data_IF_714615620754
#
_entry.id   IF_714615620754
#
_cell.length_a   1.000
_cell.length_b   1.000
_cell.length_c   1.000
_cell.angle_alpha   90.00
_cell.angle_beta   90.00
_cell.angle_gamma   90.00
#
_symmetry.space_group_name_H-M   'P 1'
#
loop_
_entity.id
_entity.type
_entity.pdbx_description
1 polymer ?
#
# COMPACT_ATOMS: atom_id res chain seq x y z
N UNK A 1 25.69 32.53 4.43
CA UNK A 1 24.24 32.23 3.67
C UNK A 1 23.82 31.61 4.60
N UNK A 2 22.32 32.00 4.88
CA UNK A 2 21.14 30.98 6.06
C UNK A 2 19.85 31.35 5.13
N UNK A 3 19.07 30.11 5.40
CA UNK A 3 17.49 30.50 4.61
C UNK A 3 16.56 29.79 5.19
N UNK A 4 16.33 30.47 6.63
CA UNK A 4 15.11 30.15 7.38
C UNK A 4 14.31 31.37 6.17
N UNK A 5 12.84 31.13 6.46
CA UNK A 5 11.80 30.15 6.96
C UNK A 5 10.26 30.42 5.97
N UNK A 6 9.71 29.84 6.39
CA UNK A 6 8.26 30.21 6.07
C UNK A 6 7.29 29.29 6.35
N UNK A 7 6.94 28.95 7.44
CA UNK A 7 5.57 28.35 8.12
C UNK A 7 4.24 29.18 8.08
N UNK A 8 3.27 28.96 7.05
CA UNK A 8 2.43 29.43 6.97
C UNK A 8 1.42 29.18 7.98
N UNK A 9 1.22 30.08 9.28
CA UNK A 9 0.45 29.53 10.64
C UNK A 9 -0.94 30.38 10.42
N UNK A 10 -1.58 28.94 10.06
CA UNK A 10 -3.31 29.41 9.80
C UNK A 10 -4.13 29.36 11.48
N UNK A 11 -4.00 30.87 11.76
CA UNK A 11 -4.84 30.58 13.23
C UNK A 11 -5.69 30.37 13.31
N UNK A 12 -6.38 29.83 14.56
CA UNK A 12 -7.20 29.87 14.90
C UNK A 12 -9.10 31.12 15.44
N UNK A 13 -10.24 31.07 14.70
CA UNK A 13 -10.82 31.73 14.95
C UNK A 13 -11.98 30.58 15.65
N UNK A 14 -12.41 30.76 17.19
CA UNK A 14 -13.39 30.58 17.70
C UNK A 14 -13.63 31.37 19.04
N UNK A 15 -14.60 31.25 19.76
CA UNK A 15 -16.41 30.81 19.94
C UNK A 15 -16.79 32.07 18.79
N UNK A 16 -18.23 32.30 19.59
CA UNK A 16 -19.35 32.01 20.28
C UNK A 16 -20.20 32.64 20.24
N UNK A 17 -21.62 31.82 20.97
CA UNK A 17 -22.97 32.63 20.81
C UNK A 17 -24.01 32.10 20.42
N UNK A 18 -25.18 31.95 20.99
CA UNK A 18 -26.78 31.19 20.55
C UNK A 18 -27.16 30.11 21.39
N UNK A 19 -27.60 30.21 21.98
CA UNK A 19 -28.93 29.64 22.69
C UNK A 19 -29.84 28.90 22.45
N UNK A 20 -30.66 27.66 23.43
CA UNK A 20 -31.62 27.27 23.45
C UNK A 20 -32.67 27.13 22.45
N UNK A 21 -32.88 25.32 22.76
CA UNK A 21 -33.51 25.02 21.39
C UNK A 21 -34.40 23.20 22.02
N UNK A 22 -34.86 23.30 22.97
CA UNK A 22 -35.65 22.24 23.54
C UNK A 22 -36.89 21.72 22.98
N UNK A 23 -37.32 20.39 22.92
CA UNK A 23 -37.95 20.19 23.04
C UNK A 23 -37.58 18.28 23.10
N UNK A 24 -37.86 17.30 23.72
CA UNK A 24 -38.32 15.83 23.49
C UNK A 24 -37.38 14.99 24.21
N UNK A 25 -37.90 13.87 24.98
CA UNK A 25 -37.38 13.08 25.62
C UNK A 25 -37.47 12.11 24.46
N UNK A 26 -36.51 11.74 23.65
CA UNK A 26 -36.29 10.19 22.56
C UNK A 26 -35.87 9.19 23.97
N UNK A 27 -36.23 8.21 24.10
CA UNK A 27 -36.07 6.58 24.15
C UNK A 27 -35.24 5.91 23.21
N UNK A 28 -34.28 5.15 24.14
CA UNK A 28 -34.38 4.08 23.13
C UNK A 28 -33.55 3.35 22.65
N UNK A 29 -32.57 4.88 22.04
CA UNK A 29 -31.45 4.60 21.20
C UNK A 29 -30.35 4.33 21.96
N UNK A 30 -29.80 3.07 22.34
CA UNK A 30 -28.40 3.14 22.91
C UNK A 30 -27.16 3.27 21.85
N UNK A 31 -26.01 3.58 22.68
CA UNK A 31 -24.70 4.21 21.67
C UNK A 31 -24.64 3.38 20.80
N UNK A 32 -24.62 4.29 19.44
CA UNK A 32 -24.14 3.36 18.26
C UNK A 32 -22.89 3.05 18.20
N UNK A 33 -22.72 1.41 18.52
CA UNK A 33 -21.24 0.74 18.75
C UNK A 33 -20.83 0.80 17.15
N UNK A 34 -19.54 1.60 17.01
CA UNK A 34 -19.08 1.76 15.49
C UNK A 34 -19.24 0.42 15.16
N UNK A 35 -19.28 0.20 13.56
CA UNK A 35 -19.19 -1.06 12.97
C UNK A 35 -18.14 -1.73 13.20
N UNK A 36 -18.10 -3.10 14.26
CA UNK A 36 -17.14 -3.61 14.56
C UNK A 36 -16.50 -4.65 13.08
N UNK A 37 -15.82 -3.52 12.65
CA UNK A 37 -15.27 -4.37 11.54
C UNK A 37 -14.54 -5.13 11.66
N UNK A 38 -14.54 -6.70 11.85
CA UNK A 38 -13.52 -8.28 12.45
C UNK A 38 -12.01 -7.45 11.75
N UNK A 39 -11.76 -7.67 13.03
CA UNK A 39 -9.94 -7.45 12.52
C UNK A 39 -9.65 -8.04 11.59
N UNK A 40 -9.22 -8.16 10.33
CA UNK A 40 -9.17 -8.74 8.90
C UNK A 40 -8.42 -9.95 8.87
N UNK A 41 -9.27 -11.08 8.54
CA UNK A 41 -8.86 -12.35 9.15
C UNK A 41 -7.73 -12.56 7.74
N UNK A 42 -6.70 -13.67 8.69
CA UNK A 42 -5.59 -14.17 7.79
C UNK A 42 -6.18 -14.82 6.15
N UNK A 43 -7.42 -15.14 6.36
CA UNK A 43 -8.14 -15.38 5.49
C UNK A 43 -8.18 -14.20 4.22
N UNK A 44 -8.79 -13.01 4.59
CA UNK A 44 -8.78 -11.83 3.77
C UNK A 44 -7.39 -11.53 3.35
N UNK A 45 -6.51 -11.62 4.43
CA UNK A 45 -5.18 -11.33 4.04
C UNK A 45 -4.37 -12.28 2.95
N UNK A 46 -5.13 -13.62 3.18
CA UNK A 46 -4.37 -14.61 1.89
C UNK A 46 -5.35 -14.15 0.60
N UNK A 47 -6.35 -14.10 0.58
CA UNK A 47 -6.95 -13.17 -0.46
C UNK A 47 -6.87 -12.05 -1.67
N UNK A 48 -6.22 -11.23 -0.90
CA UNK A 48 -5.40 -9.99 -0.90
C UNK A 48 -4.28 -10.22 -1.49
N UNK A 49 -3.39 -11.57 -1.26
CA UNK A 49 -2.37 -11.52 -1.58
C UNK A 49 -1.94 -11.92 -3.09
N UNK A 50 -3.71 -13.24 -3.19
CA UNK A 50 -3.60 -13.55 -4.28
C UNK A 50 -4.10 -12.61 -5.44
N UNK A 51 -5.22 -12.08 -4.65
CA UNK A 51 -5.54 -11.03 -6.31
C UNK A 51 -4.93 -9.94 -6.87
N UNK A 52 -3.31 -9.80 -5.65
CA UNK A 52 -2.12 -8.81 -5.88
C UNK A 52 -1.32 -9.63 -6.74
N UNK A 53 -1.02 -10.84 -6.10
CA UNK A 53 -0.16 -12.33 -7.75
C UNK A 53 -0.40 -11.81 -9.14
N UNK A 54 -2.18 -11.92 -9.21
CA UNK A 54 -2.73 -11.92 -10.46
C UNK A 54 -2.43 -10.60 -11.09
N UNK A 55 -2.82 -9.61 -10.42
CA UNK A 55 -2.75 -8.17 -10.59
C UNK A 55 -0.96 -7.91 -11.06
N UNK A 56 -0.01 -8.06 -10.50
CA UNK A 56 1.26 -8.30 -10.87
C UNK A 56 1.80 -9.26 -12.12
N UNK A 57 1.22 -10.60 -12.06
CA UNK A 57 1.40 -10.94 -13.20
C UNK A 57 0.80 -10.44 -14.91
N UNK A 58 -0.07 -9.62 -14.82
CA UNK A 58 -0.90 -9.15 -15.83
C UNK A 58 -0.07 -7.51 -15.70
N UNK A 59 0.68 -7.20 -15.13
CA UNK A 59 1.54 -6.00 -15.15
C UNK A 59 2.79 -6.02 -15.39
N UNK A 60 3.59 -7.27 -15.25
CA UNK A 60 5.07 -7.22 -15.92
C UNK A 60 4.33 -8.82 -16.55
N UNK A 61 3.70 -8.46 -17.60
CA UNK A 61 4.40 -9.67 -18.56
C UNK A 61 5.74 -10.12 -19.29
N UNK A 62 6.11 -9.35 -19.06
CA UNK A 62 7.81 -10.13 -19.30
C UNK A 62 9.20 -10.91 -18.21
N UNK A 63 8.23 -10.76 -17.30
CA UNK A 63 8.44 -11.81 -16.23
C UNK A 63 7.64 -12.84 -15.89
N UNK A 64 8.77 -14.10 -15.44
CA UNK A 64 7.94 -15.49 -15.25
C UNK A 64 6.99 -15.24 -14.23
N UNK A 65 6.27 -16.02 -13.73
CA UNK A 65 5.10 -15.71 -13.06
C UNK A 65 5.55 -16.47 -11.66
N UNK A 66 6.55 -17.53 -11.80
CA UNK A 66 7.24 -18.20 -11.06
C UNK A 66 7.83 -17.01 -10.04
N UNK A 67 9.28 -16.26 -10.84
CA UNK A 67 9.32 -15.08 -10.18
C UNK A 67 8.39 -13.96 -9.69
N UNK A 68 7.34 -13.57 -10.28
CA UNK A 68 6.52 -12.85 -9.47
C UNK A 68 5.97 -13.50 -8.24
N UNK A 69 5.70 -14.45 -8.20
CA UNK A 69 5.02 -14.75 -7.27
C UNK A 69 6.45 -15.49 -6.16
N UNK A 70 7.35 -15.66 -6.21
CA UNK A 70 8.58 -15.87 -5.32
C UNK A 70 8.94 -14.34 -4.54
N UNK A 71 8.72 -13.28 -5.42
CA UNK A 71 9.18 -12.00 -5.09
C UNK A 71 7.60 -11.56 -4.01
N UNK A 72 6.34 -11.89 -4.65
CA UNK A 72 5.23 -11.63 -3.34
C UNK A 72 5.82 -12.20 -2.02
N UNK A 73 5.92 -13.45 -2.03
CA UNK A 73 5.87 -14.14 -1.50
C UNK A 73 7.44 -13.86 -0.14
N UNK A 74 8.09 -13.40 -0.53
CA UNK A 74 10.05 -13.03 0.01
C UNK A 74 9.43 -11.42 0.45
N UNK A 75 8.47 -10.42 -0.58
CA UNK A 75 7.69 -9.35 0.34
C UNK A 75 7.06 -9.44 1.20
N UNK A 76 6.45 -10.38 1.38
CA UNK A 76 5.38 -11.36 2.60
C UNK A 76 6.41 -11.63 3.83
N UNK A 77 7.16 -12.30 3.50
CA UNK A 77 7.70 -13.29 4.63
C UNK A 77 8.85 -11.98 5.18
N UNK A 78 8.85 -11.27 4.69
CA UNK A 78 9.52 -9.43 5.56
C UNK A 78 8.90 -9.47 6.45
N UNK A 79 7.64 -9.02 6.59
CA UNK A 79 6.18 -8.52 7.41
C UNK A 79 5.67 -9.93 8.35
N UNK A 80 6.56 -10.92 8.52
CA UNK A 80 5.96 -12.11 9.30
C UNK A 80 5.87 -11.79 10.75
N UNK A 81 6.97 -11.35 10.91
CA UNK A 81 6.94 -10.75 12.61
C UNK A 81 6.24 -9.22 12.89
N UNK A 82 5.62 -8.46 11.60
CA UNK A 82 4.66 -7.18 11.80
C UNK A 82 3.76 -7.53 13.28
N UNK A 83 3.22 -6.80 14.14
CA UNK A 83 2.49 -6.70 15.16
C UNK A 83 1.00 -5.96 14.84
N UNK A 84 0.93 -4.69 13.40
CA UNK A 84 0.38 -4.62 12.67
C UNK A 84 0.15 -5.09 11.48
N UNK A 85 -0.82 -5.97 10.85
CA UNK A 85 -1.21 -7.03 10.30
C UNK A 85 -1.99 -5.72 8.97
N UNK A 86 -2.75 -4.80 9.11
CA UNK A 86 -3.69 -4.07 8.09
C UNK A 86 -2.83 -3.54 6.55
N UNK A 87 -1.69 -2.95 6.99
CA UNK A 87 -0.69 -2.21 6.02
C UNK A 87 -0.13 -2.75 5.14
N UNK A 88 0.03 -4.53 6.14
CA UNK A 88 1.39 -5.11 5.24
C UNK A 88 0.86 -5.73 3.35
N UNK A 89 -0.56 -5.77 3.24
CA UNK A 89 -0.74 -5.94 2.10
C UNK A 89 -0.34 -4.85 1.13
N UNK A 90 -0.46 -3.55 0.83
CA UNK A 90 0.28 -2.25 0.75
C UNK A 90 1.22 -2.40 0.39
N UNK A 91 2.27 -2.40 1.42
CA UNK A 91 3.71 -2.60 2.13
C UNK A 91 4.25 -3.61 0.98
N UNK A 92 3.59 -5.11 0.74
CA UNK A 92 4.25 -6.28 0.09
C UNK A 92 3.58 -5.61 -1.50
N UNK A 93 2.42 -5.25 -1.97
CA UNK A 93 2.49 -4.91 -3.47
C UNK A 93 3.74 -3.79 -3.81
N UNK A 94 4.02 -2.58 -2.91
CA UNK A 94 4.72 -1.34 -3.40
C UNK A 94 5.89 -2.24 -3.40
N UNK A 95 6.77 -2.82 -2.75
CA UNK A 95 7.84 -3.60 -2.59
C UNK A 95 8.10 -4.47 -3.95
N UNK A 96 6.92 -5.38 -3.62
CA UNK A 96 7.13 -6.19 -5.20
C UNK A 96 7.05 -5.52 -6.34
N UNK A 97 6.25 -4.42 -6.69
CA UNK A 97 6.13 -3.30 -7.81
C UNK A 97 7.77 -2.99 -8.16
N UNK A 98 8.21 -2.78 -6.79
CA UNK A 98 9.76 -2.26 -6.59
C UNK A 98 10.96 -3.19 -7.44
N UNK A 99 10.68 -4.55 -7.32
CA UNK A 99 11.65 -5.37 -7.41
C UNK A 99 11.32 -5.77 -8.85
N UNK A 100 10.18 -5.87 -9.21
CA UNK A 100 9.58 -6.59 -10.83
C UNK A 100 10.08 -5.76 -11.54
N UNK A 101 10.17 -3.67 -11.09
CA UNK A 101 10.54 -3.10 -12.15
C UNK A 101 11.85 -2.62 -12.19
N UNK A 102 12.88 -3.41 -11.57
CA UNK A 102 14.56 -3.84 -11.26
C UNK A 102 14.67 -4.52 -12.33
N UNK A 103 13.90 -5.77 -12.42
CA UNK A 103 14.18 -6.78 -12.91
C UNK A 103 14.24 -6.64 -14.39
N UNK A 104 12.78 -6.08 -14.30
CA UNK A 104 12.51 -5.89 -15.87
C UNK A 104 13.39 -5.14 -17.04
N UNK A 105 14.03 -4.13 -16.09
CA UNK A 105 15.28 -3.00 -16.26
C UNK A 105 16.28 -4.13 -16.84
N UNK A 106 16.77 -4.34 -15.92
CA UNK A 106 17.92 -5.66 -16.24
C UNK A 106 17.60 -6.06 -17.51
N UNK A 107 16.54 -7.19 -17.76
CA UNK A 107 16.37 -7.77 -18.34
C UNK A 107 16.32 -7.17 -20.16
N UNK A 108 15.99 -5.32 -19.98
CA UNK A 108 15.90 -4.94 -21.02
C UNK A 108 17.53 -4.09 -21.26
N UNK A 109 18.25 -4.09 -19.93
CA UNK A 109 19.85 -3.67 -20.53
C UNK A 109 20.69 -4.50 -21.17
N UNK A 110 20.23 -5.74 -20.43
CA UNK A 110 21.15 -7.21 -20.89
C UNK A 110 21.47 -7.37 -22.69
N UNK A 111 20.05 -7.36 -23.29
CA UNK A 111 20.01 -7.17 -24.62
C UNK A 111 20.77 -6.36 -25.40
N UNK A 112 20.94 -4.63 -25.17
CA UNK A 112 21.72 -4.13 -25.89
C UNK A 112 23.13 -4.34 -25.91
N UNK A 113 23.88 -5.34 -25.28
CA UNK A 113 25.21 -5.45 -24.89
C UNK A 113 25.40 -7.05 -25.29
N UNK A 114 25.45 -6.87 -26.81
CA UNK A 114 26.06 -8.36 -27.90
C UNK A 114 26.88 -7.38 -28.61
N UNK A 115 27.74 -7.06 -28.75
CA UNK A 115 29.51 -7.03 -29.94
C UNK A 115 29.12 -8.13 -30.63
N UNK A 116 28.84 -7.57 -31.91
CA UNK A 116 28.85 -8.32 -32.99
C UNK A 116 30.29 -9.26 -33.64
N UNK A 117 30.33 -10.52 -33.73
CA UNK A 117 31.42 -11.21 -33.90
C UNK A 117 32.25 -10.13 -35.34
N UNK A 118 33.77 -9.70 -35.35
CA UNK A 118 34.25 -9.76 -36.16
C UNK A 118 34.39 -11.03 -37.23
N UNK A 119 34.03 -10.35 -38.20
CA UNK A 119 34.32 -11.32 -39.40
C UNK A 119 35.46 -11.28 -40.14
N UNK A 120 36.39 -12.15 -40.56
CA UNK A 120 37.65 -11.89 -41.33
C UNK A 120 37.46 -12.89 -42.55
#
# INVERSE_FOLDING_TARGET
>A
MAVEEQTPHIAACLPVGGLSGHPGPVEGAGPARPPTVPPPGSHEQLVSIRNMVARLRAAYPSVDAVTVEATVKAAYDSFRQARVRAYVPILVERRSRSELRAACRTAAGEAITHPGPAED
#
